data_IF_306444045636
#
_entry.id   IF_306444045636
#
_cell.length_a   1.000
_cell.length_b   1.000
_cell.length_c   1.000
_cell.angle_alpha   90.00
_cell.angle_beta   90.00
_cell.angle_gamma   90.00
#
_symmetry.space_group_name_H-M   'P 1'
#
loop_
_entity.id
_entity.type
_entity.pdbx_description
1 polymer ?
#
# COMPACT_ATOMS: atom_id res chain seq x y z
N UNK A 1 -20.20 -2.78 -13.18
CA UNK A 1 -19.36 -1.81 -13.68
C UNK A 1 -17.96 -1.95 -12.82
N UNK A 2 -17.13 -2.67 -13.46
CA UNK A 2 -15.35 -3.27 -13.18
C UNK A 2 -14.70 -1.84 -12.63
N UNK A 3 -14.44 -1.87 -11.41
CA UNK A 3 -13.86 -0.03 -11.69
C UNK A 3 -12.51 -0.76 -10.69
N UNK A 4 -11.57 0.23 -11.24
CA UNK A 4 -10.08 0.11 -10.77
C UNK A 4 -9.21 0.71 -9.66
N UNK A 5 -9.10 0.46 -8.20
CA UNK A 5 -8.62 1.03 -7.22
C UNK A 5 -6.96 1.09 -6.85
N UNK A 6 -6.25 1.30 -6.53
CA UNK A 6 -4.62 1.65 -5.72
C UNK A 6 -4.89 2.11 -4.77
N UNK A 7 -4.09 1.71 -3.44
CA UNK A 7 -3.81 1.75 -1.74
C UNK A 7 -2.87 2.90 -2.11
N UNK A 8 -2.52 3.87 -1.36
CA UNK A 8 -1.18 4.12 -0.85
C UNK A 8 -1.56 4.11 0.54
N UNK A 9 -0.16 3.79 1.29
CA UNK A 9 -0.30 4.29 2.59
C UNK A 9 0.71 5.37 2.45
N UNK A 10 1.30 6.46 3.06
CA UNK A 10 2.64 7.13 3.11
C UNK A 10 2.52 7.06 5.04
N UNK A 11 3.23 6.91 4.94
CA UNK A 11 3.95 6.53 6.99
C UNK A 11 4.82 7.68 6.62
N UNK A 12 3.92 8.53 7.39
CA UNK A 12 5.08 10.07 8.07
C UNK A 12 5.10 9.64 9.49
N UNK A 13 6.39 9.79 9.77
CA UNK A 13 6.57 9.65 11.42
C UNK A 13 6.34 11.25 11.64
N UNK A 14 5.18 11.88 11.68
CA UNK A 14 5.07 13.02 12.05
C UNK A 14 3.84 12.88 13.38
N UNK A 15 3.54 13.72 14.38
CA UNK A 15 3.37 13.86 15.43
C UNK A 15 1.99 13.54 15.15
N UNK A 16 1.30 14.42 14.24
CA UNK A 16 0.21 14.57 13.62
C UNK A 16 -0.17 14.67 11.97
N UNK A 17 -1.08 13.84 11.59
CA UNK A 17 -1.28 13.58 10.13
C UNK A 17 -1.56 14.96 9.18
N UNK A 18 -0.70 14.95 7.92
CA UNK A 18 -0.96 15.80 7.12
C UNK A 18 -2.18 16.46 6.96
N UNK A 19 -2.63 17.22 7.95
CA UNK A 19 -4.53 18.10 7.47
C UNK A 19 -5.41 17.23 7.98
N UNK A 20 -6.69 17.02 6.95
CA UNK A 20 -7.68 16.28 7.47
C UNK A 20 -7.96 15.43 6.92
N UNK A 21 -7.11 15.15 5.20
CA UNK A 21 -7.96 14.20 4.82
C UNK A 21 -6.85 12.68 4.68
N UNK A 22 -5.99 12.72 5.92
CA UNK A 22 -5.22 11.50 6.17
C UNK A 22 -6.36 10.61 7.16
N UNK A 23 -6.60 9.74 7.23
CA UNK A 23 -7.34 8.60 8.22
C UNK A 23 -5.99 8.59 9.64
N UNK A 24 -5.90 8.39 11.01
CA UNK A 24 -5.05 7.72 11.80
C UNK A 24 -5.76 6.58 11.99
N UNK A 25 -5.01 5.76 11.90
CA UNK A 25 -5.08 4.32 12.35
C UNK A 25 -3.77 4.13 13.54
N UNK A 26 -4.47 3.14 14.75
CA UNK A 26 -3.69 2.83 15.72
C UNK A 26 -3.12 1.73 15.41
N UNK A 27 -1.98 1.60 15.44
CA UNK A 27 -0.68 0.33 15.63
C UNK A 27 0.03 0.06 16.45
N UNK A 28 -0.06 -0.91 17.47
CA UNK A 28 0.82 -1.37 18.37
C UNK A 28 1.43 -0.11 19.36
N UNK A 29 -0.10 0.33 19.48
CA UNK A 29 0.50 1.92 20.38
C UNK A 29 0.97 2.94 20.16
N UNK A 30 1.29 3.22 19.16
CA UNK A 30 1.52 4.54 17.70
C UNK A 30 0.22 4.67 16.67
N UNK A 31 0.19 6.04 16.72
CA UNK A 31 -0.68 6.73 15.65
C UNK A 31 -0.05 6.65 14.31
N UNK A 32 -0.23 6.22 13.66
CA UNK A 32 0.28 5.79 12.11
C UNK A 32 -1.22 6.59 11.18
N UNK A 33 -0.61 7.86 10.26
CA UNK A 33 -1.40 8.39 9.47
C UNK A 33 -1.28 8.12 7.45
N UNK A 34 -2.51 7.74 7.49
CA UNK A 34 -2.39 6.87 6.20
C UNK A 34 -3.67 7.38 5.30
N UNK A 35 -3.70 7.34 3.86
CA UNK A 35 -4.42 7.68 2.89
C UNK A 35 -4.83 6.88 1.56
N UNK A 36 -5.89 6.65 1.35
CA UNK A 36 -6.17 5.18 0.07
C UNK A 36 -6.47 6.74 -0.85
N UNK A 37 -5.72 6.77 -2.03
CA UNK A 37 -5.75 7.55 -3.21
C UNK A 37 -6.88 6.56 -4.40
N UNK A 38 -8.17 7.08 -4.75
CA UNK A 38 -8.71 6.14 -5.53
C UNK A 38 -8.88 7.11 -6.70
N UNK A 39 -8.52 6.37 -7.87
CA UNK A 39 -7.90 7.09 -9.28
C UNK A 39 -9.30 6.43 -10.40
N UNK A 40 -10.46 7.50 -10.58
CA UNK A 40 -11.46 6.98 -11.22
C UNK A 40 -10.99 6.79 -12.89
N UNK A 41 -10.65 5.47 -13.37
CA UNK A 41 -10.73 5.31 -14.47
C UNK A 41 -11.16 5.75 -16.05
N UNK A 42 -12.58 6.11 -15.63
CA UNK A 42 -13.13 6.78 -16.36
C UNK A 42 -12.84 7.92 -16.95
N UNK A 43 -11.99 9.22 -15.52
CA UNK A 43 -11.57 10.33 -16.07
C UNK A 43 -10.49 10.07 -17.00
N UNK A 44 -10.48 10.65 -18.10
CA UNK A 44 -9.30 10.95 -19.26
C UNK A 44 -8.65 10.77 -18.83
N UNK A 45 -7.88 11.56 -17.92
CA UNK A 45 -6.68 11.84 -17.20
C UNK A 45 -5.92 10.75 -16.62
N UNK A 46 -7.17 9.91 -15.83
CA UNK A 46 -6.57 8.56 -15.42
C UNK A 46 -6.68 7.64 -15.83
N UNK A 47 -7.10 7.30 -17.35
CA UNK A 47 -7.77 6.66 -18.28
C UNK A 47 -6.02 5.30 -18.20
N UNK A 48 -5.52 5.27 -17.25
CA UNK A 48 -4.48 4.20 -17.12
C UNK A 48 -4.12 3.77 -15.63
N UNK A 49 -4.26 2.25 -15.32
CA UNK A 49 -3.74 2.15 -14.17
C UNK A 49 -2.35 2.55 -13.83
N UNK A 50 -2.20 2.64 -12.25
CA UNK A 50 -1.21 3.28 -12.24
C UNK A 50 -0.31 2.34 -12.15
N UNK A 51 1.31 2.08 -12.49
CA UNK A 51 2.54 1.30 -11.87
C UNK A 51 2.39 1.38 -10.21
N UNK A 52 3.23 0.49 -9.41
CA UNK A 52 3.85 0.59 -8.25
C UNK A 52 4.48 1.80 -7.80
N UNK A 53 5.84 1.98 -9.16
CA UNK A 53 6.43 3.14 -9.01
C UNK A 53 5.34 4.17 -9.24
N UNK A 54 4.31 4.60 -9.61
CA UNK A 54 3.99 5.91 -10.19
C UNK A 54 3.06 6.05 -8.18
N UNK A 55 2.53 4.77 -7.93
CA UNK A 55 1.90 4.89 -6.79
C UNK A 55 2.80 5.52 -5.51
N UNK A 56 4.29 4.67 -5.66
CA UNK A 56 5.55 5.06 -4.88
C UNK A 56 5.96 6.50 -5.02
N UNK A 57 5.84 7.34 -6.17
CA UNK A 57 6.25 8.10 -5.98
C UNK A 57 5.05 9.53 -5.57
N UNK A 58 3.66 9.08 -5.80
CA UNK A 58 2.45 9.89 -5.41
C UNK A 58 2.93 10.05 -3.50
N UNK A 59 2.81 8.61 -2.87
CA UNK A 59 3.49 8.74 -1.45
C UNK A 59 4.35 9.87 -0.90
N UNK A 60 5.64 9.76 -1.65
CA UNK A 60 6.67 10.38 -1.43
C UNK A 60 6.54 12.37 -2.13
N UNK A 61 5.35 12.24 -2.98
CA UNK A 61 5.21 14.11 -3.43
C UNK A 61 3.96 14.41 -1.93
N UNK A 62 3.38 13.59 -1.28
CA UNK A 62 1.71 13.87 -0.53
C UNK A 62 2.41 14.03 0.65
N UNK A 63 3.80 13.32 1.47
CA UNK A 63 4.64 13.38 2.59
C UNK A 63 4.89 15.19 2.49
N UNK A 64 4.69 15.35 3.61
CA UNK A 64 5.49 16.89 4.40
C UNK A 64 6.79 17.63 3.69
N UNK A 65 7.67 16.76 3.90
CA UNK A 65 8.93 16.33 3.61
C UNK A 65 9.42 15.42 2.05
N UNK A 66 8.37 15.29 1.81
CA UNK A 66 8.79 14.69 0.69
C UNK A 66 9.54 12.80 0.91
N UNK A 67 10.13 12.44 1.90
CA UNK A 67 10.81 11.83 2.12
C UNK A 67 10.53 11.05 3.23
N UNK A 68 9.61 11.29 3.98
CA UNK A 68 8.75 10.36 5.03
C UNK A 68 7.55 9.81 4.30
N UNK A 69 7.54 9.47 3.40
CA UNK A 69 5.91 8.93 2.22
C UNK A 69 6.48 8.17 1.50
N UNK A 70 5.63 6.95 1.92
CA UNK A 70 6.07 5.43 1.54
C UNK A 70 4.97 4.94 1.28
N UNK A 71 4.66 3.75 0.47
CA UNK A 71 3.78 2.94 0.14
C UNK A 71 3.67 1.93 1.71
N UNK A 72 2.90 1.12 1.83
CA UNK A 72 2.03 0.72 2.96
C UNK A 72 3.48 -0.26 3.53
N UNK A 73 4.39 -0.78 4.61
CA UNK A 73 4.81 -1.75 5.42
C UNK A 73 3.45 -2.35 6.22
N UNK A 74 3.76 -3.70 6.60
CA UNK A 74 2.92 -4.04 7.60
C UNK A 74 3.65 -4.85 8.19
N UNK A 75 3.63 -5.04 9.56
CA UNK A 75 4.55 -5.76 10.44
C UNK A 75 3.91 -6.30 11.43
N UNK A 76 2.89 -5.99 11.48
CA UNK A 76 2.05 -7.19 12.42
C UNK A 76 0.32 -7.33 11.77
N UNK A 77 -0.57 -8.61 12.67
CA UNK A 77 -1.59 -8.47 12.12
C UNK A 77 -3.15 -7.29 12.51
N UNK A 78 -2.46 -6.33 13.60
CA UNK A 78 -3.22 -5.14 13.27
C UNK A 78 -3.08 -4.25 12.76
N UNK A 79 -1.80 -4.32 11.88
CA UNK A 79 -1.44 -3.49 10.90
C UNK A 79 -2.25 -3.71 10.10
N UNK A 80 -2.54 -5.18 9.24
CA UNK A 80 -3.16 -5.88 8.39
C UNK A 80 -4.64 -5.52 8.34
N UNK A 81 -5.49 -5.52 9.84
CA UNK A 81 -6.48 -5.76 9.87
C UNK A 81 -6.79 -4.50 9.70
N UNK A 82 -6.23 -3.07 9.93
CA UNK A 82 -6.29 -1.73 9.51
C UNK A 82 -6.43 -1.09 8.38
N UNK A 83 -5.61 -1.86 7.98
CA UNK A 83 -5.21 -1.74 6.31
C UNK A 83 -7.02 -2.24 5.72
N UNK A 84 -6.85 -3.31 6.11
CA UNK A 84 -8.49 -3.77 5.73
C UNK A 84 -9.40 -3.40 6.04
N UNK A 85 -9.90 -2.64 6.94
CA UNK A 85 -10.99 -2.11 7.47
C UNK A 85 -10.74 -0.58 6.87
N UNK A 86 -9.89 0.02 6.86
CA UNK A 86 -9.98 1.06 5.75
C UNK A 86 -10.10 0.57 4.03
N UNK A 87 -9.37 -0.37 3.18
CA UNK A 87 -9.95 -0.64 2.14
C UNK A 87 -11.29 -1.20 1.73
N UNK A 88 -11.98 -1.39 2.90
CA UNK A 88 -13.51 -1.94 3.07
C UNK A 88 -14.33 -1.17 3.24
N UNK A 89 -13.74 0.53 3.80
CA UNK A 89 -14.52 1.33 3.91
C UNK A 89 -14.49 2.47 3.02
N UNK A 90 -13.34 2.16 2.56
CA UNK A 90 -13.36 3.43 0.85
C UNK A 90 -13.49 2.51 -0.54
N UNK A 91 -13.29 1.28 -0.83
CA UNK A 91 -14.26 0.41 -1.79
C UNK A 91 -13.79 -0.69 -1.72
N UNK A 92 -14.39 -1.77 -1.52
CA UNK A 92 -14.61 -3.24 -1.60
C UNK A 92 -14.58 -4.09 -2.80
N UNK A 93 -13.35 -5.15 -2.84
CA UNK A 93 -13.10 -5.57 -4.22
C UNK A 93 -11.99 -5.23 -5.32
N UNK A 94 -10.84 -4.73 -4.57
CA UNK A 94 -10.35 -3.61 -5.78
C UNK A 94 -8.72 -4.33 -5.07
N UNK A 95 -7.74 -3.91 -6.00
CA UNK A 95 -6.71 -4.07 -5.90
C UNK A 95 -5.68 -3.34 -5.57
N UNK A 96 -4.98 -3.36 -4.09
CA UNK A 96 -3.88 -1.86 -3.84
C UNK A 96 -3.00 -2.13 -3.54
N UNK A 97 -1.91 -1.21 -4.04
CA UNK A 97 -0.59 -1.26 -3.66
C UNK A 97 0.00 -1.25 -2.69
N UNK A 98 1.01 -2.13 -2.14
CA UNK A 98 1.82 -2.17 -0.92
C UNK A 98 3.59 -1.76 -1.06
N UNK A 99 4.16 -1.54 -0.01
CA UNK A 99 5.36 -1.09 -0.26
C UNK A 99 6.16 -2.37 -0.38
N UNK A 100 5.85 -3.54 -0.34
CA UNK A 100 6.55 -4.80 -0.32
C UNK A 100 7.07 -4.60 -2.17
N UNK A 101 8.04 -4.80 -2.16
CA UNK A 101 9.10 -5.10 -3.47
C UNK A 101 9.64 -6.09 -4.04
N UNK A 102 9.78 -6.51 -4.70
CA UNK A 102 11.16 -7.64 -4.78
C UNK A 102 11.56 -6.75 -6.27
N UNK A 103 12.73 -6.42 -5.72
CA UNK A 103 13.76 -5.82 -7.26
C UNK A 103 14.29 -6.62 -8.25
N UNK A 104 14.72 -7.92 -8.20
CA UNK A 104 15.17 -8.74 -9.02
C UNK A 104 14.31 -10.34 -9.07
N UNK A 105 14.74 -11.26 -10.06
CA UNK A 105 14.17 -12.15 -9.74
C UNK A 105 14.97 -13.17 -8.96
N UNK A 106 15.89 -12.76 -8.36
CA UNK A 106 16.56 -13.75 -6.78
C UNK A 106 17.07 -13.28 -5.95
N UNK A 107 16.19 -11.72 -5.57
CA UNK A 107 16.48 -11.11 -4.52
C UNK A 107 14.93 -11.57 -3.35
N UNK A 108 15.24 -10.96 -2.49
CA UNK A 108 14.46 -11.05 -1.24
C UNK A 108 13.20 -10.05 -1.81
N UNK A 109 12.18 -9.96 -0.60
CA UNK A 109 10.99 -8.89 -0.85
C UNK A 109 12.19 -7.77 0.35
N UNK A 110 11.98 -6.34 0.16
CA UNK A 110 11.87 -5.45 0.57
C UNK A 110 10.82 -4.32 0.94
N UNK A 111 10.71 -3.74 1.87
CA UNK A 111 9.58 -2.78 2.19
C UNK A 111 10.27 -1.81 1.75
N UNK A 112 8.97 -0.70 1.07
CA UNK A 112 9.92 0.77 0.14
C UNK A 112 10.59 1.88 0.78
N UNK A 113 9.85 1.86 2.16
CA UNK A 113 10.25 2.46 3.33
C UNK A 113 11.35 2.35 4.05
N UNK A 114 12.04 1.28 3.66
CA UNK A 114 13.08 0.37 4.47
C UNK A 114 13.12 -0.28 5.67
N UNK A 115 11.79 -0.29 6.27
CA UNK A 115 11.29 -0.99 7.11
C UNK A 115 11.99 -2.94 6.80
N UNK A 116 12.57 -3.24 8.14
CA UNK A 116 12.68 -4.68 8.04
C UNK A 116 11.32 -5.30 7.72
N UNK A 117 11.38 -6.58 7.03
CA UNK A 117 10.78 -7.64 6.24
C UNK A 117 10.41 -8.39 7.72
N UNK A 118 9.44 -8.22 8.82
CA UNK A 118 9.61 -9.02 10.08
C UNK A 118 7.81 -10.11 10.22
N UNK A 119 7.04 -9.32 9.25
CA UNK A 119 5.95 -9.96 9.46
C UNK A 119 5.76 -10.12 7.95
N UNK A 120 4.85 -11.28 6.99
CA UNK A 120 4.57 -12.00 6.17
C UNK A 120 3.40 -12.85 6.59
N UNK A 121 2.32 -12.62 6.31
CA UNK A 121 0.87 -13.72 5.98
C UNK A 121 0.33 -13.66 5.05
N UNK A 122 1.14 -14.57 4.06
CA UNK A 122 0.68 -14.96 2.37
C UNK A 122 -0.70 -15.84 2.59
N UNK A 123 -0.91 -15.71 0.95
CA UNK A 123 -1.91 -16.30 1.31
C UNK A 123 -1.81 -17.82 0.52
N UNK A 124 -2.39 -18.43 0.85
CA UNK A 124 -2.41 -20.12 0.16
C UNK A 124 -1.62 -20.03 -1.00
N UNK A 125 -0.24 -20.31 -1.35
CA UNK A 125 -0.31 -20.41 -2.91
C UNK A 125 0.94 -18.90 -3.37
N UNK A 126 0.55 -18.28 -2.18
CA UNK A 126 1.91 -16.74 -2.19
C UNK A 126 2.76 -17.05 -1.53
N UNK A 127 4.35 -16.66 -1.38
CA UNK A 127 4.25 -15.29 -2.76
C UNK A 127 4.40 -16.71 -4.08
N UNK A 128 3.53 -15.97 -5.13
CA UNK A 128 3.62 -16.62 -6.88
C UNK A 128 3.74 -15.27 -7.51
N UNK A 129 4.83 -15.71 -8.49
CA UNK A 129 4.92 -14.92 -9.31
C UNK A 129 3.81 -14.63 -10.71
N UNK A 130 2.91 -15.31 -10.34
CA UNK A 130 2.10 -15.33 -10.95
C UNK A 130 0.56 -13.64 -11.57
N UNK A 131 1.39 -13.02 -11.60
CA UNK A 131 0.94 -11.78 -11.55
C UNK A 131 0.92 -10.63 -12.46
N UNK A 132 2.25 -11.57 -12.90
CA UNK A 132 2.78 -10.44 -13.75
C UNK A 132 2.32 -8.89 -14.74
N UNK A 133 3.00 -7.83 -14.46
CA UNK A 133 3.83 -6.73 -15.07
C UNK A 133 4.36 -6.15 -14.45
N UNK A 134 5.36 -6.18 -13.35
CA UNK A 134 6.38 -5.70 -12.74
C UNK A 134 7.09 -6.93 -11.30
N UNK A 135 8.02 -7.75 -12.15
CA UNK A 135 8.04 -8.59 -11.77
C UNK A 135 8.29 -8.46 -10.00
N UNK A 136 7.82 -8.99 -8.77
CA UNK A 136 7.81 -8.76 -7.38
C UNK A 136 7.24 -7.60 -6.79
N UNK A 137 6.82 -7.02 -7.69
CA UNK A 137 5.07 -5.40 -6.45
C UNK A 137 4.27 -6.83 -6.03
N UNK A 138 3.82 -6.01 -4.75
CA UNK A 138 2.77 -7.05 -4.17
C UNK A 138 1.96 -6.09 -3.77
N UNK A 139 0.25 -6.45 -3.94
CA UNK A 139 -0.91 -5.85 -3.36
C UNK A 139 -1.56 -6.82 -1.94
N UNK A 140 -2.03 -5.67 -1.24
CA UNK A 140 -2.17 -5.89 -0.24
C UNK A 140 -3.31 -7.42 0.04
N UNK A 141 -4.09 -7.38 -0.95
CA UNK A 141 -5.01 -8.98 -1.54
C UNK A 141 -3.76 -10.34 -1.26
N UNK A 142 -2.49 -10.17 -1.96
CA UNK A 142 -1.61 -10.88 -1.76
C UNK A 142 -1.23 -11.24 -0.15
N UNK A 143 -1.54 -10.83 0.80
CA UNK A 143 -1.28 -10.62 2.20
C UNK A 143 -2.46 -11.47 3.11
N UNK A 144 -3.80 -11.03 2.45
CA UNK A 144 -4.84 -11.15 3.01
C UNK A 144 -5.23 -13.28 2.97
N UNK A 145 -4.65 -13.84 4.02
CA UNK A 145 -4.82 -14.80 3.96
C UNK A 145 -6.75 -14.94 4.50
N UNK A 146 -7.50 -15.66 4.16
CA UNK A 146 -8.88 -15.54 4.66
C UNK A 146 -9.76 -16.54 6.05
#
# INVERSE_FOLDING_TARGET
MHIFYFLLFCLSEAARCPGTDFEKIRVNGEDKCVKAFIYDISNPIFNRPRTWSDSEKKCQRVAPTGKDGHLVSIHSEDELQAVRNLIASSESGKQFWIGLRMNCPTCSFTWSDHTPVDFEVWRDGEPNNSGGVDFGCKFVDSFLKN
#
